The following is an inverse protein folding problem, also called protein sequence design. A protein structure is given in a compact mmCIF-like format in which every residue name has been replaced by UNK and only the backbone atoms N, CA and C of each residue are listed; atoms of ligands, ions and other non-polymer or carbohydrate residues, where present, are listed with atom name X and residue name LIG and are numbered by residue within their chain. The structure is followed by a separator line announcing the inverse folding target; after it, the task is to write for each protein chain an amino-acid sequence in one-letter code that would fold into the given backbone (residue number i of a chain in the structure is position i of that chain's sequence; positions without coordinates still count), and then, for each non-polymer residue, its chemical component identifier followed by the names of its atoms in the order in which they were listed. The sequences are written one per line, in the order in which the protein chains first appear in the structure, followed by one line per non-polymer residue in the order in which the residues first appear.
data_IF_633675125016
#
_entry.id   IF_633675125016
#
_cell.length_a   1.000
_cell.length_b   1.000
_cell.length_c   1.000
_cell.angle_alpha   90.00
_cell.angle_beta   90.00
_cell.angle_gamma   90.00
#
_symmetry.space_group_name_H-M   'P 1'
#
loop_
_entity.id
_entity.type
_entity.pdbx_description
1 polymer ?
#
# COMPACT_ATOMS: atom_id res chain seq x y z
N UNK A 1 -3.49 -12.08 39.99
CA UNK A 1 -3.39 -10.94 39.00
C UNK A 1 -4.15 -10.07 38.81
N UNK A 2 -5.49 -10.49 38.70
CA UNK A 2 -7.03 -10.17 38.61
C UNK A 2 -7.33 -8.79 40.27
N UNK A 3 -6.80 -8.75 41.37
CA UNK A 3 -6.93 -8.14 42.45
C UNK A 3 -6.03 -6.68 42.33
N UNK A 4 -4.89 -6.79 41.27
CA UNK A 4 -4.05 -5.56 41.73
C UNK A 4 -4.09 -4.36 40.56
N UNK A 5 -5.08 -4.53 39.34
CA UNK A 5 -5.37 -3.93 38.15
C UNK A 5 -6.62 -3.01 38.84
N UNK A 6 -7.40 -3.50 39.72
CA UNK A 6 -8.79 -3.33 40.37
C UNK A 6 -8.20 -2.40 41.10
N UNK A 7 -7.11 -2.27 41.92
CA UNK A 7 -6.90 -1.42 43.49
C UNK A 7 -6.11 -0.20 42.66
N UNK A 8 -5.74 -0.15 41.79
CA UNK A 8 -4.47 1.60 40.62
C UNK A 8 -5.65 2.13 40.08
N UNK A 9 -6.85 1.53 39.41
CA UNK A 9 -7.54 1.96 38.73
C UNK A 9 -8.49 3.18 39.71
N UNK A 10 -8.56 2.53 41.02
CA UNK A 10 -9.30 3.47 42.05
C UNK A 10 -8.43 4.32 42.90
N UNK A 11 -7.37 4.00 43.31
CA UNK A 11 -6.38 4.91 43.33
C UNK A 11 -6.29 6.23 42.44
N UNK A 12 -5.99 6.19 41.11
CA UNK A 12 -5.81 7.40 40.45
C UNK A 12 -7.37 8.06 40.27
N UNK A 13 -7.97 7.92 40.35
CA UNK A 13 -9.78 8.35 40.41
C UNK A 13 -9.66 9.29 41.59
N UNK A 14 -9.17 8.55 42.85
CA UNK A 14 -9.57 9.06 44.29
C UNK A 14 -8.62 10.62 44.15
N UNK A 15 -7.54 10.12 43.58
CA UNK A 15 -6.48 11.85 44.04
C UNK A 15 -6.58 12.38 43.05
N UNK A 16 -7.32 12.39 42.05
CA UNK A 16 -7.78 13.27 40.48
C UNK A 16 -9.39 13.97 41.45
N UNK A 17 -10.34 13.65 41.94
CA UNK A 17 -11.23 14.33 42.24
C UNK A 17 -10.62 15.07 43.65
N UNK A 18 -9.99 14.45 44.58
CA UNK A 18 -9.45 15.23 45.86
C UNK A 18 -8.68 16.67 45.32
N UNK A 19 -7.98 16.62 44.45
CA UNK A 19 -7.24 17.82 43.66
C UNK A 19 -8.26 18.54 43.10
N UNK A 20 -9.28 18.24 42.49
CA UNK A 20 -10.53 19.10 42.23
C UNK A 20 -11.26 19.14 42.85
N UNK A 21 -11.73 18.77 44.23
CA UNK A 21 -12.31 19.13 45.01
C UNK A 21 -11.83 20.48 45.95
N UNK A 22 -10.47 20.20 46.35
CA UNK A 22 -9.27 21.69 46.59
C UNK A 22 -9.25 22.50 46.01
N UNK A 23 -9.53 22.47 44.65
CA UNK A 23 -9.54 24.14 43.88
C UNK A 23 -10.71 24.71 43.80
N UNK A 24 -12.04 23.76 43.95
CA UNK A 24 -13.43 24.04 43.72
C UNK A 24 -13.64 24.64 45.15
N UNK A 25 -13.23 24.29 45.91
CA UNK A 25 -14.03 24.34 47.52
C UNK A 25 -15.48 23.43 47.95
N UNK A 26 -15.58 22.24 46.86
CA UNK A 26 -16.52 21.65 46.96
C UNK A 26 -16.28 19.91 47.70
N UNK A 27 -17.53 19.68 48.51
CA UNK A 27 -17.14 18.52 49.30
C UNK A 27 -16.89 17.72 48.20
N UNK A 28 -15.54 16.59 48.80
CA UNK A 28 -16.11 14.90 47.90
C UNK A 28 -17.09 14.46 47.71
N UNK A 29 -17.79 13.78 49.40
CA UNK A 29 -19.18 13.21 48.67
C UNK A 29 -20.06 13.75 47.50
N UNK A 30 -20.48 15.08 47.82
CA UNK A 30 -20.74 16.18 46.36
C UNK A 30 -20.72 15.79 44.75
N UNK A 31 -19.50 16.18 45.14
CA UNK A 31 -18.57 15.47 43.98
C UNK A 31 -18.88 13.98 43.26
N UNK A 32 -18.92 13.11 43.83
CA UNK A 32 -19.44 11.39 44.16
C UNK A 32 -20.63 11.85 43.36
N UNK A 33 -21.39 12.76 43.95
CA UNK A 33 -22.98 12.33 43.69
C UNK A 33 -23.53 13.03 42.13
N UNK A 34 -22.63 13.67 41.32
CA UNK A 34 -22.69 14.01 40.37
C UNK A 34 -22.15 13.72 39.11
N UNK A 35 -22.50 11.77 39.64
CA UNK A 35 -21.76 11.17 38.33
C UNK A 35 -23.76 10.94 37.39
N UNK A 36 -23.85 11.97 36.45
CA UNK A 36 -24.28 11.46 35.35
C UNK A 36 -24.51 10.40 34.83
N UNK A 37 -25.54 9.37 34.97
CA UNK A 37 -25.02 8.35 34.02
C UNK A 37 -24.95 8.88 32.35
N UNK A 38 -23.79 8.65 32.02
CA UNK A 38 -23.08 9.04 30.43
C UNK A 38 -21.68 9.52 30.42
N UNK A 39 -21.30 9.54 31.38
CA UNK A 39 -19.88 9.95 31.36
C UNK A 39 -18.79 8.45 30.34
N UNK A 40 -18.36 8.79 29.73
CA UNK A 40 -17.61 7.63 28.93
C UNK A 40 -16.37 6.58 29.37
N UNK A 41 -16.58 6.20 30.78
CA UNK A 41 -16.23 5.62 31.42
C UNK A 41 -16.90 4.36 31.80
N UNK A 42 -17.83 4.28 30.98
CA UNK A 42 -18.59 2.56 31.35
C UNK A 42 -18.99 1.79 30.24
N UNK A 43 -17.44 2.20 29.52
CA UNK A 43 -17.87 0.75 28.62
C UNK A 43 -17.10 -0.58 29.25
N UNK A 44 -18.39 -1.30 29.58
CA UNK A 44 -18.32 -2.85 30.25
C UNK A 44 -17.55 -3.52 29.26
N UNK A 45 -16.10 -3.20 30.22
CA UNK A 45 -14.70 -4.44 30.07
C UNK A 45 -15.09 -5.74 30.19
N UNK A 46 -15.99 -6.09 28.81
CA UNK A 46 -16.45 -7.55 29.29
C UNK A 46 -17.84 -7.86 28.28
N UNK A 47 -18.05 -6.64 27.17
CA UNK A 47 -19.03 -7.02 26.46
C UNK A 47 -18.18 -7.95 25.34
N UNK A 48 -18.66 -9.16 25.22
CA UNK A 48 -18.20 -9.72 24.07
C UNK A 48 -18.96 -9.33 22.29
N UNK A 49 -17.96 -8.01 22.37
CA UNK A 49 -18.64 -7.00 20.85
C UNK A 49 -17.29 -8.16 19.67
N UNK A 50 -18.73 -8.80 19.12
CA UNK A 50 -18.28 -9.00 17.59
C UNK A 50 -17.44 -8.23 17.21
N UNK A 51 -16.31 -8.52 16.87
CA UNK A 51 -14.98 -7.88 15.70
C UNK A 51 -14.50 -8.59 15.33
N UNK A 52 -13.77 -8.47 14.29
CA UNK A 52 -12.81 -8.77 13.07
C UNK A 52 -11.38 -8.43 13.74
N UNK A 53 -10.50 -9.32 13.80
CA UNK A 53 -9.14 -9.27 14.03
C UNK A 53 -9.07 -8.49 12.21
N UNK A 54 -7.77 -7.47 12.83
CA UNK A 54 -7.17 -6.49 11.53
C UNK A 54 -5.51 -6.56 11.60
N UNK A 55 -5.59 -6.72 10.74
CA UNK A 55 -3.40 -6.17 10.75
C UNK A 55 -3.25 -5.43 9.48
N UNK A 56 -2.37 -4.38 10.02
CA UNK A 56 -1.77 -3.34 9.54
C UNK A 56 -0.32 -3.28 8.87
N UNK A 57 -0.34 -3.86 7.33
CA UNK A 57 1.28 -4.10 6.50
C UNK A 57 1.98 -2.54 5.95
N UNK A 58 3.01 -2.64 5.80
CA UNK A 58 3.68 -2.04 4.80
C UNK A 58 4.32 -2.52 4.30
N UNK A 59 3.74 -2.32 3.06
CA UNK A 59 4.28 -3.23 1.57
C UNK A 59 5.40 -1.89 0.90
N UNK A 60 6.44 -2.82 0.22
CA UNK A 60 7.35 -2.54 -0.64
C UNK A 60 8.25 -1.60 0.56
N UNK A 61 8.35 -2.11 2.02
CA UNK A 61 9.21 -1.61 2.84
C UNK A 61 10.54 -2.15 3.43
N UNK A 62 11.53 -1.04 3.30
CA UNK A 62 12.55 -1.89 3.52
C UNK A 62 12.75 -1.63 5.61
N UNK A 63 11.95 -0.81 6.02
CA UNK A 63 11.82 -0.27 7.42
C UNK A 63 10.51 0.19 7.87
N UNK A 64 10.44 0.48 9.22
CA UNK A 64 9.31 0.96 9.99
C UNK A 64 8.78 2.49 8.86
N UNK A 65 7.48 2.94 8.97
CA UNK A 65 6.87 3.92 8.95
C UNK A 65 6.97 4.27 7.02
N UNK A 66 7.71 3.15 6.33
CA UNK A 66 7.76 3.33 5.13
C UNK A 66 7.19 2.45 4.20
N UNK A 67 6.92 2.19 2.69
CA UNK A 67 6.06 1.72 2.04
C UNK A 67 4.94 1.81 1.52
N UNK A 68 4.16 1.13 1.52
CA UNK A 68 2.45 1.37 0.93
C UNK A 68 1.81 1.02 2.18
N UNK A 69 1.04 1.16 2.87
CA UNK A 69 0.12 1.03 3.58
C UNK A 69 -0.72 0.00 3.45
N UNK A 70 -1.26 -0.67 4.22
CA UNK A 70 -2.71 -2.06 3.81
C UNK A 70 -3.35 -1.97 5.44
N UNK A 71 -4.29 -1.87 5.30
CA UNK A 71 -5.26 -3.47 6.40
C UNK A 71 -5.96 -4.29 5.77
N UNK A 72 -5.55 -5.51 6.58
CA UNK A 72 -6.12 -6.85 6.49
C UNK A 72 -7.11 -7.38 7.21
N UNK A 73 -7.76 -7.54 6.79
CA UNK A 73 -9.26 -8.16 8.00
C UNK A 73 -9.45 -9.68 7.86
N UNK A 74 -9.28 -10.34 8.76
CA UNK A 74 -9.22 -11.83 8.65
C UNK A 74 -10.83 -12.37 9.16
N UNK A 75 -11.05 -13.48 8.72
CA UNK A 75 -12.37 -14.26 8.92
C UNK A 75 -13.30 -13.19 8.50
N UNK A 76 -13.31 -12.44 7.03
CA UNK A 76 -14.34 -11.92 6.88
C UNK A 76 -15.44 -12.50 5.51
N UNK A 77 -15.66 -13.75 5.95
CA UNK A 77 -16.76 -14.52 4.89
C UNK A 77 -18.09 -13.88 5.28
N UNK A 78 -18.38 -13.85 6.49
CA UNK A 78 -20.02 -13.11 7.18
C UNK A 78 -19.99 -11.73 6.80
N UNK A 79 -19.15 -11.22 6.40
CA UNK A 79 -19.74 -9.84 6.32
C UNK A 79 -19.63 -9.27 4.78
N UNK A 80 -21.29 -8.58 4.69
CA UNK A 80 -21.58 -7.69 3.43
C UNK A 80 -20.31 -6.84 3.31
N UNK A 81 -21.03 -7.13 1.39
CA UNK A 81 -20.08 -5.80 0.60
C UNK A 81 -19.96 -4.38 0.94
N UNK A 82 -21.37 -3.95 1.38
CA UNK A 82 -21.44 -2.81 2.56
C UNK A 82 -20.97 -2.34 3.29
N UNK A 83 -20.49 -3.73 4.16
CA UNK A 83 -19.60 -3.74 5.65
C UNK A 83 -18.29 -3.33 5.19
N UNK A 84 -17.67 -4.34 4.57
CA UNK A 84 -16.38 -4.34 3.90
C UNK A 84 -16.13 -2.71 3.30
N UNK A 85 -16.82 -2.31 2.53
CA UNK A 85 -16.68 -0.92 2.04
C UNK A 85 -16.93 0.42 2.56
N UNK A 86 -17.84 0.05 4.04
CA UNK A 86 -17.67 1.37 5.30
C UNK A 86 -16.51 0.92 5.66
N UNK A 87 -15.69 -0.32 6.31
CA UNK A 87 -14.58 -0.68 6.78
C UNK A 87 -13.62 -0.27 6.20
N UNK A 88 -13.71 0.12 4.43
CA UNK A 88 -12.76 0.42 3.61
C UNK A 88 -11.98 1.87 3.93
N UNK A 89 -14.01 2.55 3.56
CA UNK A 89 -13.43 4.20 3.83
C UNK A 89 -13.66 4.41 5.25
N UNK A 90 -13.26 3.78 6.15
CA UNK A 90 -12.81 4.19 7.76
C UNK A 90 -11.29 4.27 8.01
N UNK A 91 -11.04 3.22 7.58
CA UNK A 91 -9.29 2.92 7.43
C UNK A 91 -8.92 4.25 6.53
N UNK A 92 -9.11 4.76 5.46
CA UNK A 92 -9.35 5.46 4.73
C UNK A 92 -7.60 5.17 4.29
N UNK A 93 -7.30 3.99 4.18
CA UNK A 93 -5.71 3.69 3.05
C UNK A 93 -6.14 3.15 1.68
N UNK A 94 -5.10 3.29 1.05
CA UNK A 94 -5.33 3.31 -0.73
C UNK A 94 -6.34 1.94 -0.73
N UNK A 95 -6.13 0.88 -0.19
CA UNK A 95 -6.95 -0.33 -0.24
C UNK A 95 -6.97 -0.85 1.20
N UNK A 96 -7.62 -1.89 1.39
CA UNK A 96 -8.16 -2.43 2.57
C UNK A 96 -8.43 -4.23 2.00
N UNK A 97 -8.13 -4.87 2.50
CA UNK A 97 -8.51 -6.63 2.07
C UNK A 97 -9.23 -7.03 2.81
N UNK A 98 -9.74 -8.23 2.33
CA UNK A 98 -10.39 -8.66 3.51
C UNK A 98 -10.64 -10.27 3.26
N UNK A 99 -10.10 -11.02 3.58
CA UNK A 99 -9.44 -12.97 3.94
C UNK A 99 -11.17 -13.81 3.89
N UNK A 100 -11.65 -13.73 3.20
CA UNK A 100 -13.50 -14.61 3.41
C UNK A 100 -13.04 -16.16 3.48
N UNK A 101 -11.80 -16.41 3.89
CA UNK A 101 -11.66 -18.42 3.49
C UNK A 101 -10.89 -18.91 2.51
N UNK A 102 -10.97 -20.26 2.22
CA UNK A 102 -10.06 -20.77 1.22
C UNK A 102 -8.74 -21.42 2.00
N UNK A 103 -7.75 -22.46 1.07
CA UNK A 103 -6.80 -22.84 2.12
C UNK A 103 -5.40 -22.92 1.16
N UNK A 104 -4.62 -22.89 1.59
CA UNK A 104 -3.16 -23.58 0.91
C UNK A 104 -3.42 -23.98 -0.46
N UNK A 105 -4.14 -25.31 -0.45
CA UNK A 105 -3.89 -25.90 -2.02
C UNK A 105 -4.94 -25.43 -3.10
N UNK A 106 -6.09 -24.88 -2.84
CA UNK A 106 -7.09 -24.20 -3.69
C UNK A 106 -6.80 -22.76 -3.90
N UNK A 107 -6.22 -21.90 -2.66
CA UNK A 107 -5.99 -20.60 -2.47
C UNK A 107 -6.94 -20.01 -1.63
N UNK A 108 -6.73 -18.92 -0.85
CA UNK A 108 -7.21 -17.81 -0.63
C UNK A 108 -8.18 -16.75 -1.28
N UNK A 109 -9.46 -16.74 -0.67
CA UNK A 109 -10.19 -15.99 -1.47
C UNK A 109 -10.25 -15.02 -0.71
N UNK A 110 -9.84 -13.73 -1.95
CA UNK A 110 -9.68 -12.37 -0.71
C UNK A 110 -10.07 -11.21 -1.81
N UNK A 111 -11.06 -10.30 -1.23
CA UNK A 111 -11.74 -9.09 -1.70
C UNK A 111 -10.44 -7.95 -1.74
N UNK A 112 -10.69 -6.82 -2.87
CA UNK A 112 -9.93 -5.56 -2.49
C UNK A 112 -10.98 -4.32 -2.38
N UNK A 113 -10.94 -3.34 -1.38
CA UNK A 113 -11.59 -2.18 -1.31
C UNK A 113 -10.68 -1.09 -1.16
N UNK A 114 -11.13 -0.26 -2.07
CA UNK A 114 -10.40 1.23 -2.39
C UNK A 114 -11.98 1.72 -1.02
N UNK A 115 -11.21 3.21 -0.47
CA UNK A 115 -12.26 3.93 0.09
C UNK A 115 -13.81 4.37 -0.62
N UNK A 116 -13.68 4.31 -1.93
CA UNK A 116 -14.33 4.30 -3.10
C UNK A 116 -15.40 3.29 -3.43
N UNK A 117 -14.49 2.45 -3.67
CA UNK A 117 -15.47 0.85 -4.16
C UNK A 117 -14.61 -0.26 -4.36
N UNK A 118 -14.99 -1.68 -4.43
CA UNK A 118 -14.30 -2.81 -4.39
C UNK A 118 -13.46 -2.85 -6.02
N UNK A 119 -12.19 -3.36 -6.39
CA UNK A 119 -11.54 -3.64 -7.13
C UNK A 119 -11.23 -4.72 -7.26
N UNK A 120 -10.78 -5.09 -8.58
CA UNK A 120 -10.61 -6.80 -8.70
C UNK A 120 -9.44 -7.31 -8.65
N UNK A 121 -8.52 -6.57 -8.34
CA UNK A 121 -7.03 -6.45 -8.22
C UNK A 121 -6.42 -5.17 -8.04
N UNK A 122 -5.14 -5.55 -6.91
CA UNK A 122 -4.20 -4.32 -6.71
C UNK A 122 -3.04 -5.36 -6.67
N UNK A 123 -1.81 -4.48 -6.44
CA UNK A 123 -0.47 -5.28 -6.40
C UNK A 123 -0.16 -5.39 -5.21
N UNK A 124 0.35 -4.24 -4.03
CA UNK A 124 0.80 -4.11 -2.83
C UNK A 124 -0.54 -4.66 -2.08
N UNK A 125 -1.79 -4.86 -2.16
CA UNK A 125 -2.59 -5.60 -1.16
C UNK A 125 -2.48 -6.94 -1.48
N UNK A 126 -2.06 -7.82 -2.68
CA UNK A 126 -1.73 -9.25 -3.14
C UNK A 126 -0.76 -9.69 -2.18
N UNK A 127 0.42 -8.24 -2.65
CA UNK A 127 1.86 -9.29 -1.71
C UNK A 127 1.64 -8.64 0.01
N UNK A 128 0.92 -8.35 0.47
CA UNK A 128 0.59 -7.76 1.47
C UNK A 128 -0.17 -8.92 2.27
N UNK A 129 -1.34 -8.63 1.58
CA UNK A 129 -1.93 -10.32 2.21
C UNK A 129 -1.35 -11.54 2.27
N UNK A 130 -0.50 -11.85 1.27
CA UNK A 130 0.44 -13.19 1.04
C UNK A 130 1.32 -13.35 2.54
N UNK A 131 1.89 -11.64 2.62
CA UNK A 131 2.77 -12.04 3.69
C UNK A 131 2.17 -12.18 4.79
N UNK A 132 0.93 -11.76 5.08
CA UNK A 132 0.07 -12.23 6.45
C UNK A 132 -0.65 -13.43 6.44
N UNK A 133 -0.75 -14.44 5.68
CA UNK A 133 -1.28 -15.56 5.47
C UNK A 133 0.02 -16.70 5.56
N UNK A 134 1.44 -16.25 5.18
CA UNK A 134 2.15 -17.52 5.15
C UNK A 134 3.00 -16.44 6.59
N UNK A 135 3.19 -15.61 6.71
CA UNK A 135 4.49 -15.12 8.02
C UNK A 135 3.55 -14.86 9.13
N UNK A 136 2.55 -14.45 9.00
CA UNK A 136 2.16 -14.34 10.37
C UNK A 136 0.41 -14.87 11.12
N UNK A 137 0.16 -15.49 10.12
CA UNK A 137 -1.00 -16.08 10.29
C UNK A 137 -0.54 -18.13 10.47
N UNK A 138 0.15 -18.16 9.12
CA UNK A 138 0.51 -19.62 9.33
C UNK A 138 0.08 -20.65 8.56
N UNK A 139 -0.98 -19.74 7.86
CA UNK A 139 -2.19 -20.60 7.45
C UNK A 139 -1.70 -21.46 6.28
N UNK A 140 -0.39 -21.02 5.46
CA UNK A 140 0.42 -21.79 4.57
C UNK A 140 1.90 -21.89 5.21
N UNK A 141 2.77 -22.47 4.61
CA UNK A 141 4.39 -23.07 4.91
C UNK A 141 5.13 -22.49 3.30
N UNK A 142 3.84 -22.94 2.06
CA UNK A 142 4.08 -22.94 0.85
C UNK A 142 5.13 -21.95 0.36
N UNK A 143 6.10 -22.13 -0.81
CA UNK A 143 7.20 -21.50 -1.22
C UNK A 143 6.05 -19.97 -1.96
N UNK A 144 4.66 -20.28 -2.53
CA UNK A 144 4.22 -20.07 -3.13
C UNK A 144 2.67 -20.01 -2.52
N UNK A 145 2.34 -18.85 -2.60
CA UNK A 145 0.52 -18.98 -1.98
C UNK A 145 -0.24 -17.89 -2.85
N UNK A 146 -1.08 -18.45 -3.05
CA UNK A 146 -2.09 -18.48 -4.02
C UNK A 146 -3.63 -17.74 -3.50
N UNK A 147 -3.85 -16.44 -4.30
CA UNK A 147 -5.04 -15.61 -3.81
C UNK A 147 -5.97 -15.63 -4.79
N UNK A 148 -7.36 -15.99 -4.61
CA UNK A 148 -8.31 -16.07 -5.61
C UNK A 148 -8.84 -14.53 -5.51
N UNK A 149 -8.72 -13.51 -6.17
CA UNK A 149 -9.54 -12.24 -6.43
C UNK A 149 -10.07 -12.01 -7.54
N UNK A 150 -11.12 -11.56 -7.78
CA UNK A 150 -12.30 -10.70 -8.78
C UNK A 150 -11.36 -10.99 -9.91
N UNK A 151 -9.82 -10.89 -10.43
CA UNK A 151 -9.08 -10.54 -11.29
C UNK A 151 -8.81 -12.25 -11.98
N UNK A 152 -8.99 -13.12 -11.02
CA UNK A 152 -8.81 -14.69 -11.07
C UNK A 152 -7.46 -14.97 -10.02
N UNK A 153 -6.95 -16.22 -10.08
CA UNK A 153 -5.99 -17.16 -9.27
C UNK A 153 -4.46 -15.76 -9.72
N UNK A 154 -3.73 -15.36 -8.07
CA UNK A 154 -2.81 -14.80 -8.28
C UNK A 154 -1.70 -15.37 -7.42
N UNK A 155 -0.38 -15.88 -8.04
CA UNK A 155 0.57 -16.62 -7.57
C UNK A 155 1.29 -15.20 -6.52
N UNK A 156 1.71 -15.18 -5.44
CA UNK A 156 2.90 -14.88 -4.85
C UNK A 156 3.85 -15.63 -3.97
N UNK A 157 4.69 -15.57 -5.24
CA UNK A 157 6.14 -16.20 -4.89
C UNK A 157 7.35 -15.76 -3.46
N UNK A 158 7.53 -16.34 -2.54
CA UNK A 158 8.44 -16.61 -1.53
C UNK A 158 9.56 -16.19 -2.12
N UNK A 159 10.49 -14.84 -2.42
CA UNK A 159 12.04 -15.17 -2.65
C UNK A 159 12.81 -15.21 -1.23
N UNK A 160 14.10 -15.90 -1.37
CA UNK A 160 15.07 -16.05 -0.26
C UNK A 160 15.45 -15.23 0.82
N UNK A 161 15.19 -13.70 0.45
CA UNK A 161 15.85 -12.28 0.73
C UNK A 161 14.43 -11.94 1.42
N UNK A 162 13.68 -12.42 2.20
CA UNK A 162 12.48 -12.07 2.33
C UNK A 162 11.42 -11.16 1.19
N UNK A 163 11.77 -11.18 0.06
CA UNK A 163 11.38 -10.61 -1.17
C UNK A 163 10.20 -10.97 -1.92
N UNK A 164 9.06 -10.86 -1.36
CA UNK A 164 7.91 -11.06 -2.23
C UNK A 164 7.42 -10.57 -3.87
N UNK A 165 7.62 -11.74 -4.63
CA UNK A 165 7.29 -11.29 -5.98
C UNK A 165 6.25 -11.87 -6.34
N UNK A 166 5.42 -10.80 -7.09
CA UNK A 166 4.27 -10.97 -8.14
C UNK A 166 4.60 -10.81 -10.06
N UNK A 167 4.12 -12.03 -10.23
CA UNK A 167 4.37 -12.00 -11.95
C UNK A 167 3.45 -11.01 -12.88
N UNK A 168 3.69 -10.15 -13.45
CA UNK A 168 2.49 -8.85 -14.03
C UNK A 168 2.29 -9.60 -15.44
N UNK A 169 0.79 -8.80 -15.70
CA UNK A 169 0.72 -9.61 -17.22
C UNK A 169 1.62 -9.40 -18.55
N UNK A 170 1.22 -9.80 -19.52
CA UNK A 170 2.43 -9.50 -21.54
C UNK A 170 2.33 -7.97 -21.33
N UNK A 171 3.20 -7.28 -21.52
CA UNK A 171 2.55 -5.27 -21.46
C UNK A 171 2.16 -5.33 -22.55
N UNK A 172 1.34 -4.19 -22.95
CA UNK A 172 0.85 -3.37 -24.33
C UNK A 172 1.65 -2.25 -24.13
N UNK A 173 2.23 -2.13 -25.05
CA UNK A 173 2.60 -0.96 -25.09
C UNK A 173 1.92 -0.28 -26.31
N UNK A 174 1.50 1.04 -25.64
CA UNK A 174 0.52 1.74 -26.32
C UNK A 174 0.87 3.56 -27.06
N UNK A 175 0.50 4.43 -27.57
CA UNK A 175 0.96 5.56 -28.34
C UNK A 175 1.95 6.09 -27.47
N UNK A 176 3.07 6.58 -27.84
CA UNK A 176 4.19 7.36 -27.95
C UNK A 176 3.56 9.41 -28.31
N UNK A 177 3.98 10.06 -27.08
CA UNK A 177 3.57 11.50 -26.89
C UNK A 177 4.76 12.19 -27.09
N UNK A 178 4.69 13.15 -27.98
CA UNK A 178 5.84 14.08 -28.15
C UNK A 178 6.31 15.01 -26.99
N UNK A 179 7.76 15.27 -26.32
CA UNK A 179 8.58 15.01 -25.07
C UNK A 179 7.94 16.62 -24.67
N UNK A 180 7.63 17.33 -25.70
CA UNK A 180 6.99 19.33 -25.32
C UNK A 180 5.56 19.06 -25.31
N UNK A 181 4.86 18.29 -25.71
CA UNK A 181 3.34 18.02 -25.62
C UNK A 181 3.48 17.50 -24.12
N UNK A 182 4.26 16.32 -23.77
CA UNK A 182 4.01 16.07 -22.03
C UNK A 182 4.84 17.07 -21.34
N UNK A 183 5.79 17.57 -21.50
CA UNK A 183 6.48 18.81 -20.93
C UNK A 183 5.03 20.36 -20.46
N UNK A 184 5.28 20.81 -21.79
CA UNK A 184 3.54 21.58 -21.77
C UNK A 184 2.18 21.02 -20.77
N UNK A 185 1.72 20.14 -20.38
CA UNK A 185 0.82 19.22 -19.76
C UNK A 185 1.04 18.88 -18.54
N UNK A 186 2.38 18.69 -18.54
CA UNK A 186 3.04 18.65 -16.65
C UNK A 186 3.01 19.39 -16.21
N UNK A 187 3.83 20.39 -16.77
CA UNK A 187 4.67 21.58 -16.07
C UNK A 187 6.02 21.19 -15.70
N UNK A 188 6.67 20.28 -17.00
CA UNK A 188 7.90 19.89 -16.74
C UNK A 188 8.99 20.69 -17.79
N UNK A 189 9.90 21.12 -17.76
CA UNK A 189 10.91 21.76 -18.07
C UNK A 189 11.22 20.19 -19.41
N UNK A 190 11.43 21.03 -20.53
CA UNK A 190 12.17 20.09 -21.63
C UNK A 190 13.26 19.19 -21.36
N UNK A 191 14.13 20.46 -20.56
CA UNK A 191 14.99 19.93 -20.15
C UNK A 191 15.33 18.73 -19.46
N UNK A 192 14.69 18.82 -18.50
CA UNK A 192 14.56 17.80 -17.76
C UNK A 192 13.94 16.64 -17.86
N UNK A 193 12.91 16.56 -19.20
CA UNK A 193 12.78 15.22 -19.71
C UNK A 193 13.60 14.34 -21.11
N UNK A 194 14.16 13.08 -20.03
CA UNK A 194 15.05 12.44 -21.11
C UNK A 194 14.48 12.09 -22.45
N UNK A 195 14.72 12.87 -23.66
CA UNK A 195 14.44 12.88 -25.25
C UNK A 195 14.94 11.84 -25.83
N UNK A 196 16.29 10.57 -25.14
CA UNK A 196 16.65 9.74 -25.56
C UNK A 196 15.94 8.90 -25.48
N UNK A 197 14.50 8.82 -25.04
CA UNK A 197 13.49 7.35 -24.32
C UNK A 197 12.33 8.07 -24.63
N UNK A 198 10.96 7.61 -25.06
CA UNK A 198 9.64 7.67 -25.86
C UNK A 198 9.22 8.45 -24.46
N UNK A 199 8.90 9.32 -23.85
CA UNK A 199 7.09 9.44 -23.42
C UNK A 199 6.14 8.27 -24.11
N UNK A 200 6.01 7.16 -23.12
CA UNK A 200 4.69 6.18 -24.08
C UNK A 200 4.12 5.82 -22.85
N UNK A 201 2.32 5.42 -23.13
CA UNK A 201 1.52 4.68 -22.30
C UNK A 201 1.91 2.85 -22.40
N UNK A 202 2.47 2.49 -21.34
CA UNK A 202 2.44 0.96 -21.32
C UNK A 202 1.51 0.31 -20.02
N UNK A 203 1.00 -0.46 -20.29
CA UNK A 203 -0.04 -1.77 -19.50
C UNK A 203 0.41 -3.14 -19.52
N UNK A 204 0.21 -3.52 -18.32
CA UNK A 204 0.55 -4.64 -17.58
C UNK A 204 -1.02 -5.02 -16.83
N UNK A 205 -1.62 -4.29 -17.07
CA UNK A 205 -3.10 -4.33 -16.66
C UNK A 205 -3.73 -2.91 -15.95
N UNK A 206 -3.23 -2.11 -15.58
CA UNK A 206 -3.39 -0.47 -15.34
C UNK A 206 -2.83 -0.03 -16.87
N UNK A 207 -2.75 0.98 -17.08
CA UNK A 207 -2.30 1.98 -18.00
C UNK A 207 -1.99 3.04 -17.07
N UNK A 208 -0.51 2.91 -17.50
CA UNK A 208 0.60 4.29 -17.40
C UNK A 208 1.06 5.13 -17.96
N UNK A 209 1.38 6.45 -18.46
CA UNK A 209 2.50 6.96 -18.89
C UNK A 209 3.72 7.29 -19.10
N UNK A 210 4.40 6.40 -18.93
CA UNK A 210 6.22 6.50 -18.92
C UNK A 210 6.49 7.08 -19.27
N UNK A 211 7.13 8.48 -18.38
CA UNK A 211 7.74 9.46 -18.84
C UNK A 211 9.46 9.58 -18.09
N UNK A 212 10.58 9.70 -18.73
CA UNK A 212 11.55 9.18 -18.46
C UNK A 212 12.20 10.47 -18.29
N UNK A 213 12.46 11.44 -17.07
CA UNK A 213 13.52 11.91 -16.98
C UNK A 213 15.64 12.19 -16.84
N UNK A 214 16.05 13.48 -16.90
CA UNK A 214 17.34 13.06 -17.17
C UNK A 214 17.83 13.00 -15.45
N UNK A 215 17.46 12.98 -14.38
CA UNK A 215 18.28 12.55 -13.08
C UNK A 215 17.06 12.88 -12.02
N UNK A 216 17.63 12.38 -11.07
CA UNK A 216 17.12 12.19 -9.63
C UNK A 216 16.67 13.75 -9.01
N UNK A 217 17.56 14.86 -9.59
CA UNK A 217 17.06 16.11 -9.15
C UNK A 217 16.22 16.43 -10.25
N UNK A 218 16.13 16.09 -11.04
CA UNK A 218 14.94 16.71 -12.38
C UNK A 218 13.66 16.10 -11.51
N UNK A 219 13.49 14.64 -11.19
CA UNK A 219 12.50 13.76 -10.57
C UNK A 219 11.80 14.49 -9.14
N UNK A 220 12.71 15.20 -8.32
CA UNK A 220 12.27 15.77 -7.24
C UNK A 220 12.05 16.95 -7.64
N UNK A 221 12.44 17.87 -8.65
CA UNK A 221 11.75 19.26 -8.56
C UNK A 221 10.02 18.88 -9.36
N UNK A 222 9.65 17.61 -9.78
CA UNK A 222 7.97 17.25 -10.67
C UNK A 222 7.16 18.11 -9.73
N UNK A 223 6.58 19.14 -9.71
CA UNK A 223 5.32 19.78 -9.30
C UNK A 223 4.09 19.81 -10.35
N UNK A 224 3.55 18.46 -10.10
CA UNK A 224 1.97 18.06 -10.81
C UNK A 224 0.66 18.98 -10.33
N UNK A 225 0.07 19.34 -11.46
CA UNK A 225 -1.03 19.92 -10.96
C UNK A 225 -1.57 19.06 -11.54
N UNK A 226 -2.81 17.94 -10.29
CA UNK A 226 -3.45 16.84 -10.50
C UNK A 226 -4.23 16.96 -11.16
N UNK A 227 -5.25 18.34 -11.03
CA UNK A 227 -6.22 18.50 -11.90
C UNK A 227 -6.18 18.34 -13.03
N UNK A 228 -5.63 18.55 -13.80
CA UNK A 228 -5.12 18.52 -15.15
C UNK A 228 -4.73 17.34 -15.57
N UNK A 229 -4.32 16.36 -15.50
CA UNK A 229 -4.09 15.01 -15.53
C UNK A 229 -5.03 13.93 -15.66
N UNK A 230 -5.37 13.64 -16.59
CA UNK A 230 -5.75 11.88 -17.59
C UNK A 230 -4.74 11.94 -17.87
N UNK A 231 -3.83 10.92 -18.31
CA UNK A 231 -4.42 9.31 -17.33
C UNK A 231 -3.39 9.81 -16.05
N UNK A 232 -3.06 8.62 -15.77
CA UNK A 232 -2.13 8.48 -14.89
C UNK A 232 -0.97 8.23 -14.95
N UNK A 233 0.16 9.04 -14.55
CA UNK A 233 1.56 8.92 -15.04
C UNK A 233 2.41 8.47 -14.43
N UNK A 234 3.61 8.31 -15.22
CA UNK A 234 4.76 7.33 -14.04
C UNK A 234 6.20 8.23 -14.30
N UNK A 235 6.28 9.24 -13.95
CA UNK A 235 7.32 9.35 -13.82
C UNK A 235 8.75 8.80 -13.50
N UNK A 236 10.30 8.89 -13.82
CA UNK A 236 11.12 7.92 -13.45
C UNK A 236 12.51 8.69 -14.26
N UNK A 237 13.35 8.50 -13.40
CA UNK A 237 14.81 8.84 -13.68
C UNK A 237 15.74 7.74 -13.32
N UNK A 238 17.59 7.47 -13.87
CA UNK A 238 18.35 6.76 -13.27
C UNK A 238 18.68 7.18 -12.31
N UNK A 239 19.37 6.50 -10.81
CA UNK A 239 19.86 6.69 -9.88
C UNK A 239 18.83 6.37 -9.00
N UNK A 240 18.94 6.44 -7.77
CA UNK A 240 18.05 6.20 -6.50
C UNK A 240 18.31 7.49 -5.41
N UNK A 241 17.46 7.12 -4.49
CA UNK A 241 17.73 8.18 -3.37
C UNK A 241 18.57 7.43 -1.86
N UNK A 242 18.58 5.95 -2.73
CA UNK A 242 19.46 5.54 -1.72
C UNK A 242 20.63 4.87 -2.69
N UNK A 243 21.96 4.29 -2.03
CA UNK A 243 23.12 3.96 -3.06
C UNK A 243 22.59 2.32 -3.74
N UNK A 244 21.92 1.58 -2.87
CA UNK A 244 21.31 0.27 -3.62
C UNK A 244 20.66 0.31 -4.43
N UNK A 245 19.65 1.36 -4.69
CA UNK A 245 18.81 1.92 -5.92
C UNK A 245 19.39 2.32 -7.08
N UNK A 246 18.77 1.66 -8.29
CA UNK A 246 19.22 2.22 -9.72
C UNK A 246 18.45 2.85 -10.16
N UNK A 247 17.26 3.13 -9.92
CA UNK A 247 16.17 3.85 -10.47
C UNK A 247 15.59 4.57 -9.36
N UNK A 248 14.96 5.83 -9.87
CA UNK A 248 14.15 6.37 -8.77
C UNK A 248 12.71 7.26 -9.35
N UNK A 249 11.34 6.92 -8.90
CA UNK A 249 10.51 7.22 -9.57
C UNK A 249 9.28 7.60 -8.75
N UNK A 250 8.35 8.40 -9.46
CA UNK A 250 7.15 9.08 -8.68
C UNK A 250 5.76 8.77 -9.29
N UNK A 251 4.70 8.59 -8.84
CA UNK A 251 3.15 8.19 -9.61
C UNK A 251 1.83 8.85 -9.19
N UNK A 252 1.61 9.63 -9.98
CA UNK A 252 0.32 10.50 -9.98
C UNK A 252 -0.63 10.03 -10.86
N UNK A 253 -2.22 10.35 -9.97
CA UNK A 253 -3.32 9.12 -10.58
C UNK A 253 -4.26 9.83 -10.11
N UNK A 254 -4.36 11.06 -10.41
CA UNK A 254 -5.34 12.00 -10.00
C UNK A 254 -6.91 11.44 -11.00
N UNK A 255 -7.13 10.37 -11.76
CA UNK A 255 -8.18 10.31 -12.13
C UNK A 255 -8.57 9.32 -10.67
N UNK A 256 -7.95 8.67 -10.13
CA UNK A 256 -8.61 7.13 -8.55
C UNK A 256 -8.22 8.53 -7.11
N UNK A 257 -7.86 9.69 -7.64
CA UNK A 257 -8.48 10.77 -6.53
C UNK A 257 -6.75 10.66 -5.26
N UNK A 258 -5.75 9.96 -6.27
CA UNK A 258 -5.08 10.11 -5.76
C UNK A 258 -3.45 11.03 -6.11
N UNK A 259 -3.34 12.22 -5.09
CA UNK A 259 -2.24 12.76 -5.56
C UNK A 259 -0.77 12.10 -5.79
N UNK A 260 -0.50 11.61 -5.26
CA UNK A 260 0.83 10.87 -5.44
C UNK A 260 0.64 9.27 -4.00
N UNK A 261 0.81 8.20 -5.05
CA UNK A 261 1.20 7.15 -4.53
C UNK A 261 2.65 6.55 -4.05
N UNK A 262 3.19 6.40 -2.70
CA UNK A 262 3.63 5.97 -2.40
C UNK A 262 5.03 5.10 -2.71
N UNK A 263 3.69 3.59 -2.93
CA UNK A 263 4.24 2.91 -3.90
C UNK A 263 3.91 1.77 -4.76
N UNK A 264 3.72 2.30 -6.35
CA UNK A 264 2.98 1.33 -7.07
C UNK A 264 3.18 0.43 -7.84
N UNK A 265 3.16 -0.61 -7.53
CA UNK A 265 3.22 -2.37 -7.87
C UNK A 265 3.40 -2.16 -9.45
N UNK A 266 2.17 -1.88 -9.70
CA UNK A 266 1.06 -2.03 -11.25
C UNK A 266 2.23 -1.33 -12.51
N UNK A 267 2.78 -0.05 -11.40
CA UNK A 267 3.37 0.94 -13.02
C UNK A 267 4.72 0.77 -12.86
N UNK A 268 5.15 0.14 -11.72
CA UNK A 268 6.84 -0.07 -11.52
C UNK A 268 6.57 -1.86 -12.62
N UNK A 269 5.71 -2.57 -12.14
CA UNK A 269 5.59 -3.58 -13.77
C UNK A 269 5.59 -2.98 -14.99
N UNK A 270 4.81 -1.69 -15.49
CA UNK A 270 4.80 -1.38 -17.11
C UNK A 270 6.66 -0.48 -16.90
N UNK A 271 7.10 -0.09 -15.63
CA UNK A 271 8.37 0.02 -16.00
C UNK A 271 9.25 -0.97 -15.90
N UNK A 272 9.31 -1.97 -16.03
CA UNK A 272 10.01 -2.97 -16.03
C UNK A 272 9.85 -3.52 -17.04
N UNK A 273 8.62 -3.54 -17.88
CA UNK A 273 8.45 -3.55 -19.29
C UNK A 273 9.33 -2.45 -20.21
N UNK A 274 9.10 -1.39 -19.75
CA UNK A 274 9.42 -0.88 -20.57
C UNK A 274 11.38 -0.19 -20.90
N UNK A 275 11.84 -0.50 -19.60
CA UNK A 275 13.20 -0.57 -19.55
C UNK A 275 13.48 -2.04 -20.05
N UNK A 276 12.74 -2.76 -20.50
CA UNK A 276 13.45 -4.33 -21.29
C UNK A 276 13.48 -3.59 -22.61
N UNK A 277 12.04 -3.42 -23.20
CA UNK A 277 11.78 -3.04 -24.49
C UNK A 277 12.54 -2.11 -25.03
N UNK A 278 12.76 -0.88 -24.38
CA UNK A 278 14.08 -0.43 -24.70
C UNK A 278 15.31 -0.05 -24.36
N UNK A 279 15.73 -1.48 -23.80
CA UNK A 279 16.89 -2.09 -23.57
C UNK A 279 17.39 -0.27 -22.99
N UNK A 280 16.72 -0.03 -21.90
CA UNK A 280 17.40 1.45 -21.42
C UNK A 280 18.98 0.97 -20.66
N UNK A 281 19.10 -0.11 -20.07
CA UNK A 281 20.33 -0.40 -19.62
C UNK A 281 21.08 -1.16 -20.79
N UNK A 282 21.07 -1.16 -21.70
CA UNK A 282 21.81 -1.32 -23.11
C UNK A 282 21.33 -2.85 -23.29
N UNK A 283 20.05 -4.22 -22.07
CA UNK A 283 19.86 -4.81 -22.53
C UNK A 283 18.16 -5.16 -22.16
N UNK A 284 17.64 -6.49 -22.68
CA UNK A 284 16.38 -6.32 -22.07
C UNK A 284 15.98 -7.69 -20.99
N UNK A 285 17.02 -8.13 -20.50
CA UNK A 285 17.50 -8.43 -19.58
C UNK A 285 17.50 -7.30 -17.75
N UNK A 286 16.62 -7.41 -17.12
CA UNK A 286 16.47 -6.01 -15.88
C UNK A 286 16.64 -6.65 -14.53
N UNK A 287 17.24 -6.55 -13.59
CA UNK A 287 17.16 -6.95 -12.24
C UNK A 287 17.86 -5.77 -11.49
N UNK A 288 16.62 -4.69 -11.61
CA UNK A 288 17.18 -3.18 -10.77
C UNK A 288 16.31 -2.77 -9.16
N UNK A 289 16.44 -1.75 -8.54
CA UNK A 289 15.63 -1.37 -7.04
C UNK A 289 15.16 -0.17 -7.66
N UNK A 290 13.89 0.33 -7.67
CA UNK A 290 13.50 1.25 -7.72
C UNK A 290 12.80 2.44 -6.11
N UNK A 291 13.57 3.40 -5.59
CA UNK A 291 13.26 3.97 -4.73
C UNK A 291 11.41 4.77 -5.35
N UNK A 292 10.77 4.69 -4.18
CA UNK A 292 9.54 5.43 -4.95
C UNK A 292 9.15 6.21 -3.45
N UNK A 293 7.98 7.51 -3.61
CA UNK A 293 7.49 7.70 -1.91
C UNK A 293 8.17 8.61 -1.15
N UNK A 294 9.44 8.99 -1.64
CA UNK A 294 10.05 9.75 -0.93
C UNK A 294 9.95 11.33 -0.48
N UNK A 295 8.92 11.58 -1.62
CA UNK A 295 8.02 13.09 -1.79
C UNK A 295 7.25 13.13 -0.72
N UNK A 296 6.38 11.95 -0.52
CA UNK A 296 5.21 11.49 0.43
C UNK A 296 5.45 11.03 2.62
N UNK A 297 6.89 11.25 2.41
CA UNK A 297 7.75 10.57 3.49
C UNK A 297 7.56 9.06 3.88
N UNK A 298 7.07 8.25 2.54
CA UNK A 298 6.80 7.01 2.85
C UNK A 298 7.91 6.52 1.93
N UNK A 299 9.15 6.38 2.15
CA UNK A 299 10.71 5.91 1.43
C UNK A 299 9.98 4.24 1.40
N UNK A 300 9.62 3.94 -0.06
CA UNK A 300 9.36 2.80 -0.52
C UNK A 300 10.43 2.17 -1.54
N UNK A 301 10.66 0.87 -1.46
CA UNK A 301 11.63 0.21 -2.17
C UNK A 301 11.03 -1.02 -3.24
N UNK A 302 10.86 -1.12 -4.33
CA UNK A 302 10.74 -2.34 -5.17
C UNK A 302 11.59 -2.62 -6.03
N UNK A 303 11.14 -4.31 -6.48
CA UNK A 303 12.20 -5.06 -7.02
C UNK A 303 11.92 -4.84 -8.07
N UNK A 304 12.30 -5.08 -9.17
CA UNK A 304 12.21 -5.07 -10.97
C UNK A 304 12.70 -6.04 -11.64
N UNK A 305 12.47 -7.42 -11.92
CA UNK A 305 13.00 -7.99 -12.71
C UNK A 305 12.03 -8.55 -14.37
N UNK A 306 12.68 -7.61 -15.02
CA UNK A 306 11.95 -8.47 -16.40
C UNK A 306 13.21 -8.62 -17.59
N UNK A 307 12.20 -10.11 -18.25
CA UNK A 307 12.94 -10.36 -19.73
C UNK A 307 12.15 -10.49 -21.12
N UNK A 308 12.83 -9.91 -22.18
CA UNK A 308 11.87 -10.30 -23.34
C UNK A 308 12.76 -11.26 -24.11
N UNK A 309 12.01 -12.64 -24.49
CA UNK A 309 12.97 -13.52 -25.68
C UNK A 309 12.81 -13.02 -26.66
N UNK A 310 13.28 -14.38 -27.47
CA UNK A 310 13.54 -14.19 -28.83
C UNK A 310 12.15 -14.14 -29.54
N UNK A 311 10.92 -14.10 -28.96
CA UNK A 311 9.69 -14.58 -29.73
C UNK A 311 8.64 -13.27 -29.38
N UNK A 312 9.65 -12.29 -28.22
CA UNK A 312 8.76 -11.05 -28.06
C UNK A 312 7.97 -11.24 -26.86
N UNK A 313 7.90 -12.42 -26.02
CA UNK A 313 7.47 -12.49 -24.36
C UNK A 313 8.25 -12.10 -23.40
N UNK A 314 7.54 -11.48 -23.18
CA UNK A 314 7.92 -10.87 -21.63
C UNK A 314 7.67 -11.77 -20.28
N UNK A 315 9.01 -11.57 -19.51
CA UNK A 315 8.54 -12.37 -18.08
C UNK A 315 9.24 -11.20 -17.21
N UNK A 316 8.28 -10.63 -16.76
CA UNK A 316 7.84 -9.69 -15.68
C UNK A 316 7.43 -9.85 -14.37
N UNK A 317 8.48 -9.56 -13.24
CA UNK A 317 8.31 -9.43 -11.80
C UNK A 317 8.50 -8.60 -11.29
N UNK A 318 7.35 -7.98 -10.03
CA UNK A 318 7.65 -7.39 -9.07
C UNK A 318 6.98 -7.62 -8.26
N UNK A 319 8.81 -7.24 -6.95
CA UNK A 319 8.43 -7.83 -5.98
C UNK A 319 9.00 -6.54 -4.77
N UNK A 320 8.82 -6.94 -3.49
CA UNK A 320 9.00 -6.24 -2.47
C UNK A 320 9.11 -6.72 -1.06
N UNK A 321 9.49 -6.11 0.18
CA UNK A 321 9.18 -6.86 1.60
C UNK A 321 8.71 -6.49 2.58
N UNK A 322 7.59 -6.91 2.78
CA UNK A 322 6.33 -6.59 3.80
C UNK A 322 6.69 -6.48 5.49
N UNK A 323 6.38 -5.90 5.93
CA UNK A 323 6.89 -5.45 7.06
C UNK A 323 5.28 -4.99 8.11
N UNK A 324 5.06 -5.99 9.00
CA UNK A 324 4.00 -5.83 10.19
C UNK A 324 4.05 -4.65 10.90
N UNK A 325 2.59 -3.73 11.21
CA UNK A 325 3.00 -2.66 11.77
C UNK A 325 2.19 -2.77 13.25
N UNK A 326 0.91 -2.92 12.89
CA UNK A 326 -0.06 -3.35 13.79
C UNK A 326 -0.73 -4.31 13.63
N UNK A 327 -1.69 -4.41 14.86
CA UNK A 327 -2.86 -5.85 14.74
C UNK A 327 -4.14 -5.17 16.18
N UNK A 328 -5.13 -5.28 15.91
CA UNK A 328 -6.35 -5.28 16.76
C UNK A 328 -7.84 -5.79 16.04
N UNK A 329 -8.38 -5.27 16.72
CA UNK A 329 -10.07 -5.30 16.64
C UNK A 329 -10.54 -4.88 15.99
N UNK A 330 -11.21 -4.71 14.83
CA UNK A 330 -12.36 -3.80 14.36
C UNK A 330 -14.15 -4.39 15.16
N UNK A 331 -14.72 -3.14 16.30
CA UNK A 331 -16.10 -3.54 16.55
C UNK A 331 -16.69 -3.20 15.33
N UNK A 332 -17.63 -4.31 15.43
CA UNK A 332 -18.69 -4.26 14.33
C UNK A 332 -20.30 -3.45 14.92
#
# INVERSE_FOLDING_TARGET
MNHMVRYFGRCLCTIALSEISRDLGVDPVTLAELRTPGCFFDIPWGVDMAGKEYYLTDVFAEGPYAGNRLATIIDASDLSSAEMQRIALAFNFAETTFICGGNSEEGFNVRIFTPAAEIPFAGHPTLGTAYLLRQVLKYSDAQVVKLNLAAGKIPVTFGRDHVLWMQQHQPVFGEQLEHEFVGEQLGVDIKDLNTRYPCQYVSTGLRFLMIPLVSLEALKRVSVDVNDLAPSVFLFAEGGYDDDQQMSARMFAAEFGIIEDPATGSANGCLAAYLAEHRYFGSSEIDVRVGQGYEVQRPSQLYLRASKDREGKFDINVGGRVNLVARGQWLL
#
